data_IF_162477875011
#
_entry.id   IF_162477875011
#
_cell.length_a   1.000
_cell.length_b   1.000
_cell.length_c   1.000
_cell.angle_alpha   90.00
_cell.angle_beta   90.00
_cell.angle_gamma   90.00
#
_symmetry.space_group_name_H-M   'P 1'
#
loop_
_entity.id
_entity.type
_entity.pdbx_description
1 polymer ?
#
# COMPACT_ATOMS: atom_id res chain seq x y z
N UNK A 1 -4.47 -2.12 -26.88
CA UNK A 1 -4.08 -3.37 -26.11
C UNK A 1 -2.59 -3.90 -25.51
N UNK A 2 -1.74 -4.48 -26.36
CA UNK A 2 -0.54 -4.59 -25.83
C UNK A 2 0.02 -3.85 -24.98
N UNK A 3 0.40 -2.56 -25.43
CA UNK A 3 0.71 -1.61 -24.76
C UNK A 3 -0.01 -1.53 -22.94
N UNK A 4 -1.16 -1.69 -23.05
CA UNK A 4 -1.32 -1.45 -21.94
C UNK A 4 -1.33 -3.20 -20.64
N UNK A 5 -1.55 -4.34 -21.44
CA UNK A 5 -0.81 -5.32 -20.75
C UNK A 5 0.98 -5.09 -20.62
N UNK A 6 1.35 -4.67 -21.50
CA UNK A 6 3.09 -4.28 -21.15
C UNK A 6 2.97 -3.80 -19.68
N UNK A 7 2.20 -2.40 -19.58
CA UNK A 7 2.02 -1.49 -18.10
C UNK A 7 1.99 -2.15 -17.25
N UNK A 8 0.89 -2.97 -16.94
CA UNK A 8 0.51 -3.78 -16.02
C UNK A 8 1.61 -4.39 -16.26
N UNK A 9 2.21 -5.09 -17.02
CA UNK A 9 3.32 -6.56 -16.18
C UNK A 9 4.19 -5.58 -15.48
N UNK A 10 4.83 -4.48 -16.51
CA UNK A 10 5.96 -3.67 -15.80
C UNK A 10 6.22 -3.31 -14.07
N UNK A 11 4.69 -2.63 -14.12
CA UNK A 11 4.22 -2.24 -12.82
C UNK A 11 4.10 -3.61 -11.56
N UNK A 12 3.54 -4.58 -12.16
CA UNK A 12 3.97 -5.50 -11.06
C UNK A 12 4.84 -6.11 -11.01
N UNK A 13 6.17 -6.17 -11.92
CA UNK A 13 7.16 -6.80 -11.69
C UNK A 13 8.19 -5.76 -10.80
N UNK A 14 7.36 -4.41 -10.85
CA UNK A 14 8.00 -3.23 -10.16
C UNK A 14 7.61 -3.83 -8.24
N UNK A 15 6.32 -4.09 -8.50
CA UNK A 15 5.47 -4.27 -6.94
C UNK A 15 6.03 -5.79 -6.76
N UNK A 16 6.15 -6.91 -7.63
CA UNK A 16 7.20 -8.30 -6.97
C UNK A 16 8.06 -8.36 -6.34
N UNK A 17 9.07 -7.31 -6.88
CA UNK A 17 10.68 -7.39 -7.02
C UNK A 17 10.90 -6.18 -6.33
N UNK A 18 10.51 -5.10 -6.55
CA UNK A 18 11.59 -3.86 -6.53
C UNK A 18 11.07 -2.98 -5.28
N UNK A 19 9.71 -3.15 -5.01
CA UNK A 19 9.58 -2.83 -3.40
C UNK A 19 10.22 -3.32 -2.14
N UNK A 20 9.54 -5.09 -2.27
CA UNK A 20 10.35 -5.79 -0.92
C UNK A 20 11.11 -6.07 -1.36
N UNK A 21 12.14 -6.11 -2.24
CA UNK A 21 13.90 -5.55 -2.01
C UNK A 21 14.39 -4.97 -1.61
N UNK A 22 13.90 -3.03 -2.07
CA UNK A 22 13.67 -2.19 -1.36
C UNK A 22 13.77 -2.07 -0.20
N UNK A 23 12.70 -2.21 0.70
CA UNK A 23 12.46 -2.60 1.73
C UNK A 23 12.66 -3.49 2.75
N UNK A 24 13.42 -4.35 2.32
CA UNK A 24 14.33 -5.29 3.06
C UNK A 24 15.78 -5.27 3.02
N UNK A 25 16.15 -4.30 1.92
CA UNK A 25 17.82 -3.77 1.89
C UNK A 25 17.37 -2.54 3.07
N UNK A 26 16.97 -1.29 2.84
CA UNK A 26 16.76 -0.19 4.03
C UNK A 26 16.64 -1.08 5.40
N UNK A 27 15.62 -1.95 5.42
CA UNK A 27 15.71 -2.52 7.09
C UNK A 27 16.74 -3.30 7.45
N UNK A 28 17.42 -4.08 6.94
CA UNK A 28 19.10 -4.52 6.95
C UNK A 28 20.01 -3.91 7.52
N UNK A 29 19.71 -2.65 6.93
CA UNK A 29 20.71 -1.47 7.29
C UNK A 29 20.42 -0.32 9.02
N UNK A 30 19.60 -1.37 9.28
CA UNK A 30 19.24 -0.31 10.70
C UNK A 30 18.87 -1.49 12.15
N UNK A 31 19.28 -1.25 13.02
CA UNK A 31 19.37 -1.75 14.60
C UNK A 31 18.11 -1.79 14.91
N UNK A 32 17.42 -2.82 14.93
CA UNK A 32 15.91 -2.66 15.38
C UNK A 32 15.83 -3.49 17.00
N UNK A 33 15.76 -2.59 17.87
CA UNK A 33 14.86 -2.43 19.02
C UNK A 33 13.46 -2.74 18.88
N UNK A 34 13.00 -3.56 18.77
CA UNK A 34 11.26 -4.04 18.53
C UNK A 34 10.79 -3.77 20.43
N UNK A 35 11.78 -3.52 21.17
CA UNK A 35 11.54 -3.38 22.69
C UNK A 35 10.94 -2.30 23.22
N UNK A 36 11.14 -1.62 22.39
CA UNK A 36 11.40 0.10 22.77
C UNK A 36 10.76 1.16 21.71
N UNK A 37 10.76 0.38 20.07
CA UNK A 37 10.53 1.60 19.13
C UNK A 37 9.27 0.81 18.51
N UNK A 38 8.04 1.49 19.19
CA UNK A 38 6.69 1.98 18.33
C UNK A 38 6.97 2.20 17.36
N UNK A 39 5.96 1.80 16.09
CA UNK A 39 5.37 2.16 15.18
C UNK A 39 5.96 2.52 13.89
N UNK A 40 5.45 1.62 12.98
CA UNK A 40 6.25 2.17 11.43
C UNK A 40 7.48 1.96 11.42
N UNK A 41 7.57 0.77 10.57
CA UNK A 41 9.08 0.74 9.71
C UNK A 41 9.42 1.81 8.82
N UNK A 42 8.98 2.67 8.73
CA UNK A 42 9.11 3.59 7.75
C UNK A 42 9.63 4.82 8.36
N UNK A 43 9.14 5.51 9.73
CA UNK A 43 8.88 6.48 10.38
C UNK A 43 10.66 7.01 10.78
N UNK A 44 11.53 6.19 11.36
CA UNK A 44 12.57 6.32 12.21
C UNK A 44 13.40 7.35 12.04
N UNK A 45 13.12 8.81 12.22
CA UNK A 45 13.82 9.55 11.69
C UNK A 45 15.49 9.73 12.76
N UNK A 46 15.43 9.30 14.43
CA UNK A 46 16.28 8.93 14.75
C UNK A 46 17.54 8.01 14.48
N UNK A 47 16.83 7.34 13.35
CA UNK A 47 17.45 6.19 12.69
C UNK A 47 18.36 6.15 10.82
N UNK A 48 17.70 7.52 10.75
CA UNK A 48 17.86 7.89 9.34
C UNK A 48 18.57 9.60 9.32
N UNK A 49 19.37 9.10 8.38
CA UNK A 49 20.14 10.56 7.61
C UNK A 49 18.68 11.75 6.90
N UNK A 50 18.80 12.96 6.58
CA UNK A 50 18.32 13.09 5.82
C UNK A 50 18.08 12.91 4.45
N UNK A 51 19.41 12.31 3.97
CA UNK A 51 19.09 11.51 2.75
C UNK A 51 17.78 10.25 2.54
N UNK A 52 17.65 9.68 3.56
CA UNK A 52 17.39 8.40 3.74
C UNK A 52 15.79 8.82 3.95
N UNK A 53 15.90 10.17 4.82
CA UNK A 53 13.74 10.57 4.80
C UNK A 53 13.23 11.14 3.36
N UNK A 54 14.58 11.80 2.84
CA UNK A 54 14.14 12.02 1.66
C UNK A 54 13.75 11.50 0.34
N UNK A 55 14.32 9.71 0.46
CA UNK A 55 14.50 8.56 -0.38
C UNK A 55 13.46 8.01 -0.25
N UNK A 56 13.02 8.32 1.05
CA UNK A 56 11.66 7.41 1.36
C UNK A 56 10.60 7.90 0.94
N UNK A 57 10.49 9.64 1.06
CA UNK A 57 9.21 10.12 0.76
C UNK A 57 9.25 10.39 -0.94
N UNK A 58 10.29 10.30 -1.61
CA UNK A 58 10.30 9.86 -3.35
C UNK A 58 9.74 8.34 -3.32
N UNK A 59 10.20 7.34 -2.69
CA UNK A 59 9.38 6.57 -2.86
C UNK A 59 8.20 5.87 -2.48
N UNK A 60 7.33 6.53 -1.16
CA UNK A 60 6.00 6.76 -0.91
C UNK A 60 5.26 7.19 -2.41
N UNK A 61 5.93 8.49 -2.55
CA UNK A 61 5.46 9.48 -3.80
C UNK A 61 5.14 8.57 -4.94
N UNK A 62 6.41 8.03 -5.69
CA UNK A 62 6.69 6.98 -6.82
C UNK A 62 5.54 5.94 -6.39
N UNK A 63 5.56 5.17 -5.45
CA UNK A 63 4.38 4.02 -4.88
C UNK A 63 2.76 4.51 -5.15
N UNK A 64 2.39 6.12 -5.04
CA UNK A 64 1.14 6.16 -4.76
C UNK A 64 1.09 6.49 -6.34
N UNK A 65 1.91 6.79 -7.17
CA UNK A 65 1.62 7.28 -8.79
C UNK A 65 1.65 6.09 -9.70
N UNK A 66 2.69 4.63 -8.71
CA UNK A 66 2.45 3.53 -9.77
C UNK A 66 1.23 2.64 -9.42
N UNK A 67 0.86 3.17 -8.07
CA UNK A 67 -0.62 2.07 -7.84
C UNK A 67 -2.29 3.15 -8.68
N UNK A 68 -1.89 4.37 -8.82
CA UNK A 68 -2.73 4.97 -9.47
C UNK A 68 -2.89 4.39 -11.09
N UNK A 69 -1.64 4.73 -11.39
CA UNK A 69 -1.50 3.82 -12.61
C UNK A 69 -1.56 2.83 -12.73
N UNK A 70 -1.28 1.68 -12.53
CA UNK A 70 -1.61 0.22 -12.03
C UNK A 70 -3.20 0.34 -12.50
N UNK A 71 -4.19 0.91 -11.34
CA UNK A 71 -5.25 0.47 -11.36
C UNK A 71 -6.38 1.19 -12.69
N UNK A 72 -6.02 2.46 -13.29
CA UNK A 72 -6.10 3.12 -14.29
C UNK A 72 -5.74 2.38 -15.57
N UNK A 73 -4.69 1.19 -15.29
CA UNK A 73 -4.27 0.52 -17.00
C UNK A 73 -5.40 -0.41 -16.41
N UNK A 74 -5.77 -0.93 -15.58
CA UNK A 74 -6.76 -2.20 -14.91
C UNK A 74 -8.35 -1.64 -15.37
N UNK A 75 -8.11 -0.34 -15.01
CA UNK A 75 -9.43 0.40 -15.48
C UNK A 75 -10.27 0.42 -17.01
N UNK A 76 -8.87 0.75 -17.55
CA UNK A 76 -8.57 0.71 -19.22
C UNK A 76 -8.79 -0.65 -19.82
N UNK A 77 -8.25 -1.73 -19.45
CA UNK A 77 -8.08 -3.07 -19.86
C UNK A 77 -9.78 -3.20 -19.62
N UNK A 78 -10.30 -3.43 -18.81
CA UNK A 78 -11.26 -4.49 -18.16
C UNK A 78 -12.88 -3.12 -18.52
N UNK A 79 -12.67 -2.61 -19.41
CA UNK A 79 -13.38 -1.26 -19.10
C UNK A 79 -14.72 -0.70 -18.10
N UNK A 80 -13.84 -0.64 -17.23
CA UNK A 80 -14.37 -0.01 -16.21
C UNK A 80 -14.73 1.29 -15.71
N UNK A 81 -14.25 1.98 -16.81
CA UNK A 81 -14.59 3.48 -17.17
C UNK A 81 -15.44 4.04 -16.59
N UNK A 82 -16.92 3.14 -17.31
CA UNK A 82 -18.03 3.32 -16.35
C UNK A 82 -18.52 3.15 -15.06
N UNK A 83 -17.78 2.54 -13.89
CA UNK A 83 -17.96 2.52 -12.77
C UNK A 83 -17.62 3.42 -11.94
N UNK A 84 -18.47 4.94 -12.34
CA UNK A 84 -17.75 5.97 -11.44
C UNK A 84 -17.38 5.78 -9.86
N UNK A 85 -18.55 5.20 -9.24
CA UNK A 85 -17.53 4.44 -7.79
C UNK A 85 -16.44 4.28 -7.81
N UNK A 86 -15.85 3.54 -8.26
CA UNK A 86 -14.45 2.75 -8.90
C UNK A 86 -14.04 3.47 -9.15
N UNK A 87 -13.93 5.06 -9.83
CA UNK A 87 -12.76 5.86 -10.45
C UNK A 87 -12.76 7.44 -9.80
N UNK A 88 -14.18 7.22 -9.05
CA UNK A 88 -14.14 8.67 -7.45
C UNK A 88 -12.78 7.45 -6.16
N UNK A 89 -13.05 6.20 -6.46
CA UNK A 89 -12.10 5.51 -5.02
C UNK A 89 -11.18 5.44 -5.62
N UNK A 90 -10.75 5.07 -6.80
CA UNK A 90 -9.22 5.51 -7.46
C UNK A 90 -8.34 7.05 -7.23
N UNK A 91 -9.39 7.93 -7.53
CA UNK A 91 -8.84 9.28 -7.28
C UNK A 91 -8.45 9.37 -5.80
N UNK A 92 -9.51 8.94 -4.61
CA UNK A 92 -9.99 9.53 -3.24
C UNK A 92 -8.45 8.22 -2.56
N UNK A 93 -8.15 7.00 -3.60
CA UNK A 93 -6.73 6.48 -3.29
C UNK A 93 -5.55 7.00 -3.61
N UNK A 94 -5.28 7.60 -4.57
CA UNK A 94 -3.91 8.06 -4.94
C UNK A 94 -4.09 9.61 -4.07
N UNK A 95 -4.94 10.64 -3.60
CA UNK A 95 -4.70 11.63 -2.72
C UNK A 95 -3.86 11.29 -1.08
N UNK A 96 -5.20 10.12 -0.96
CA UNK A 96 -4.46 9.43 0.52
C UNK A 96 -3.11 8.74 0.17
N UNK A 97 -2.40 8.56 -0.38
CA UNK A 97 -1.28 7.85 -0.62
C UNK A 97 -0.71 8.58 -0.61
N UNK A 98 -0.75 9.96 -1.25
CA UNK A 98 0.01 11.06 -1.57
C UNK A 98 0.31 11.69 -0.38
N UNK A 99 -0.90 11.99 0.18
CA UNK A 99 -0.93 13.16 1.13
C UNK A 99 0.19 12.32 2.34
N UNK A 100 0.08 10.98 2.78
CA UNK A 100 0.72 9.99 3.32
C UNK A 100 2.13 10.03 2.85
N UNK A 101 2.59 10.51 1.82
CA UNK A 101 4.16 11.05 1.32
C UNK A 101 4.39 11.99 2.09
N UNK A 102 3.79 12.99 2.32
CA UNK A 102 4.17 14.35 2.25
C UNK A 102 3.71 14.51 3.94
N UNK A 103 3.33 13.64 4.90
CA UNK A 103 2.89 14.39 6.37
C UNK A 103 4.55 13.45 7.27
N UNK A 104 4.36 14.94 8.07
CA UNK A 104 5.42 14.57 8.28
C UNK A 104 5.59 13.45 9.67
N UNK A 105 6.35 12.49 9.16
CA UNK A 105 5.97 11.30 10.26
C UNK A 105 6.92 11.69 11.70
N UNK A 106 6.24 11.48 12.89
CA UNK A 106 6.76 12.13 14.11
C UNK A 106 6.21 10.93 15.11
N UNK A 107 7.69 10.38 15.94
CA UNK A 107 7.77 9.33 16.77
C UNK A 107 7.80 9.57 18.20
N UNK A 108 7.86 10.41 18.64
CA UNK A 108 8.07 10.63 19.82
C UNK A 108 6.69 10.33 20.64
N UNK A 109 7.41 9.73 21.54
CA UNK A 109 5.82 9.16 22.63
C UNK A 109 5.04 10.28 23.17
N UNK A 110 3.71 9.92 22.71
CA UNK A 110 2.77 11.19 23.03
C UNK A 110 2.53 11.59 24.14
N UNK A 111 3.15 13.16 24.17
CA UNK A 111 3.28 13.85 25.30
C UNK A 111 2.78 15.14 25.37
N UNK A 112 2.14 15.05 26.56
CA UNK A 112 0.93 16.92 26.28
C UNK A 112 2.15 17.81 27.19
N UNK A 113 3.46 17.46 26.93
CA UNK A 113 4.07 18.65 26.82
C UNK A 113 4.68 19.13 25.43
N UNK A 114 4.34 18.57 24.70
CA UNK A 114 5.08 18.65 23.46
C UNK A 114 3.68 18.37 22.30
N UNK A 115 2.61 19.30 22.25
CA UNK A 115 0.97 19.18 21.55
C UNK A 115 1.31 18.94 19.91
N UNK A 116 2.59 19.90 19.48
CA UNK A 116 2.92 20.00 18.37
C UNK A 116 3.13 18.84 17.57
N UNK A 117 4.01 18.19 18.39
CA UNK A 117 4.72 16.94 17.74
C UNK A 117 3.56 15.63 18.16
N UNK A 118 2.73 15.89 19.24
CA UNK A 118 1.50 14.76 19.29
C UNK A 118 0.25 14.74 18.46
N UNK A 119 0.00 16.30 17.71
CA UNK A 119 -0.89 16.37 16.82
C UNK A 119 -0.41 15.77 15.32
N UNK A 120 0.94 16.39 15.06
CA UNK A 120 1.46 15.77 13.93
C UNK A 120 1.44 13.85 14.06
N UNK A 121 1.68 13.07 15.05
CA UNK A 121 1.61 12.05 15.14
C UNK A 121 0.07 11.36 15.22
N UNK A 122 -1.49 12.25 15.46
CA UNK A 122 -1.96 11.59 15.20
C UNK A 122 -2.86 12.10 13.90
N UNK A 123 -2.75 13.16 13.03
CA UNK A 123 -2.65 13.60 11.97
C UNK A 123 -1.80 12.13 10.93
N UNK A 124 -0.63 11.78 10.81
CA UNK A 124 -0.08 10.80 10.24
C UNK A 124 -0.55 9.14 10.89
N UNK A 125 -1.25 9.15 11.75
CA UNK A 125 -1.82 7.63 12.19
C UNK A 125 -2.71 7.85 11.43
N UNK A 126 -3.71 9.01 11.47
CA UNK A 126 -5.33 8.72 10.88
C UNK A 126 -5.05 8.95 9.73
N UNK A 127 -3.96 9.26 8.80
CA UNK A 127 -3.78 9.07 7.03
C UNK A 127 -3.73 7.96 6.87
N UNK A 128 -2.78 7.69 7.39
CA UNK A 128 -1.95 5.95 7.27
C UNK A 128 -3.67 4.74 7.87
N UNK A 129 -3.89 5.02 8.59
CA UNK A 129 -5.20 4.17 8.99
C UNK A 129 -6.45 4.36 7.61
N UNK A 130 -6.46 5.52 6.80
CA UNK A 130 -7.34 5.48 5.96
C UNK A 130 -6.60 5.34 4.73
N UNK A 131 -5.47 5.35 4.15
CA UNK A 131 -4.72 4.53 3.58
C UNK A 131 -4.81 2.59 3.78
N UNK A 132 -4.55 2.17 5.28
CA UNK A 132 -4.68 1.24 4.84
C UNK A 132 -6.25 0.48 4.70
N UNK A 133 -7.14 1.19 4.68
CA UNK A 133 -8.54 1.24 4.50
C UNK A 133 -8.86 1.32 3.19
N UNK A 134 -8.67 2.24 2.46
CA UNK A 134 -8.82 2.67 0.87
C UNK A 134 -8.09 1.61 -0.01
N UNK A 135 -7.02 1.00 0.48
CA UNK A 135 -6.48 0.31 -0.86
C UNK A 135 -6.97 -1.56 -1.31
N UNK A 136 -7.78 -1.85 0.17
CA UNK A 136 -7.87 -3.19 0.34
C UNK A 136 -9.51 -2.97 -0.20
N UNK A 137 -10.35 -1.40 0.01
CA UNK A 137 -11.40 -1.81 -0.35
C UNK A 137 -11.88 -1.20 -1.87
N UNK A 138 -10.62 -0.22 -2.44
CA UNK A 138 -10.18 0.10 -4.28
C UNK A 138 -10.35 -1.20 -5.13
N UNK A 139 -8.78 -2.32 -4.12
CA UNK A 139 -8.95 -4.26 -4.70
C UNK A 139 -10.06 -4.40 -4.79
N UNK A 140 -11.66 -4.44 -3.70
CA UNK A 140 -12.47 -5.28 -3.12
C UNK A 140 -13.59 -5.25 -5.01
N UNK A 141 -13.17 -3.29 -4.71
CA UNK A 141 -14.49 -3.09 -5.73
C UNK A 141 -13.72 -3.48 -7.21
N UNK A 142 -12.60 -3.58 -7.06
CA UNK A 142 -11.97 -4.18 -8.48
C UNK A 142 -12.24 -5.24 -8.99
N UNK A 143 -12.66 -5.94 -7.77
CA UNK A 143 -12.38 -7.75 -8.12
C UNK A 143 -14.25 -8.03 -8.21
N UNK A 144 -14.79 -7.10 -7.37
CA UNK A 144 -16.39 -7.34 -7.75
C UNK A 144 -16.57 -6.76 -9.04
N UNK A 145 -15.72 -5.73 -9.95
CA UNK A 145 -16.39 -5.45 -10.87
C UNK A 145 -15.85 -6.29 -12.07
N UNK A 146 -14.97 -7.17 -12.09
CA UNK A 146 -14.37 -8.30 -12.88
C UNK A 146 -14.94 -9.27 -12.89
N UNK A 147 -15.55 -9.47 -11.49
CA UNK A 147 -16.26 -10.96 -11.53
C UNK A 147 -17.28 -11.68 -12.31
N UNK A 148 -18.15 -10.86 -13.02
CA UNK A 148 -19.31 -10.87 -13.70
C UNK A 148 -18.80 -11.28 -14.84
N UNK A 149 -17.57 -11.06 -15.79
CA UNK A 149 -17.06 -11.06 -16.96
C UNK A 149 -15.84 -12.24 -16.58
N UNK A 150 -14.87 -12.48 -15.54
CA UNK A 150 -14.12 -12.80 -14.95
C UNK A 150 -14.42 -13.55 -13.74
N UNK A 151 -15.05 -15.05 -13.32
CA UNK A 151 -15.38 -14.95 -12.38
C UNK A 151 -13.91 -15.74 -11.12
N UNK A 152 -13.77 -16.82 -12.32
CA UNK A 152 -12.49 -17.05 -12.03
C UNK A 152 -11.17 -16.30 -11.20
N UNK A 153 -10.80 -15.40 -12.03
CA UNK A 153 -9.98 -14.00 -11.67
C UNK A 153 -10.18 -13.12 -10.45
N UNK A 154 -11.83 -12.74 -10.72
CA UNK A 154 -12.52 -12.20 -9.24
C UNK A 154 -12.64 -13.06 -8.16
N UNK A 155 -12.82 -14.09 -7.65
CA UNK A 155 -12.73 -15.08 -6.66
C UNK A 155 -11.49 -15.15 -5.92
N UNK A 156 -10.90 -15.54 -6.87
CA UNK A 156 -9.75 -15.98 -6.35
C UNK A 156 -8.78 -14.52 -5.55
N UNK A 157 -8.93 -13.58 -6.39
CA UNK A 157 -8.60 -11.99 -6.15
C UNK A 157 -9.04 -12.05 -5.01
N UNK A 158 -10.05 -11.76 -4.50
CA UNK A 158 -11.10 -11.58 -3.10
C UNK A 158 -10.76 -12.81 -2.53
N UNK A 159 -10.60 -14.08 -2.46
CA UNK A 159 -9.88 -14.15 -1.40
C UNK A 159 -8.67 -14.25 -1.19
N UNK A 160 -7.68 -13.62 -2.20
CA UNK A 160 -5.91 -13.34 -1.66
C UNK A 160 -6.22 -11.96 -0.94
N UNK A 161 -7.38 -11.04 -1.17
CA UNK A 161 -7.17 -9.83 -0.19
C UNK A 161 -7.82 -9.83 0.99
N UNK A 162 -8.90 -10.71 0.95
CA UNK A 162 -9.63 -11.24 2.26
C UNK A 162 -8.74 -11.97 3.31
N UNK A 163 -7.55 -12.79 2.84
CA UNK A 163 -6.92 -13.49 3.83
C UNK A 163 -5.84 -12.34 3.93
N UNK A 164 -5.60 -11.22 3.52
CA UNK A 164 -4.32 -10.41 3.53
C UNK A 164 -5.06 -9.12 4.67
N UNK A 165 -6.36 -8.69 4.45
CA UNK A 165 -6.95 -8.33 5.84
C UNK A 165 -7.12 -8.82 6.87
N UNK A 166 -7.74 -10.78 6.87
CA UNK A 166 -7.94 -11.14 8.15
C UNK A 166 -6.67 -11.27 8.56
N UNK A 167 -5.49 -11.35 7.90
CA UNK A 167 -4.08 -12.03 8.99
C UNK A 167 -3.54 -10.38 9.40
N UNK A 168 -3.86 -9.64 8.54
CA UNK A 168 -3.41 -7.93 8.86
C UNK A 168 -3.75 -7.51 10.48
N UNK A 169 -5.42 -8.03 10.46
CA UNK A 169 -6.70 -7.18 11.56
C UNK A 169 -5.88 -8.33 12.69
N UNK A 170 -5.76 -10.20 12.51
CA UNK A 170 -4.91 -10.93 13.77
C UNK A 170 -3.38 -10.14 14.09
N UNK A 171 -3.03 -9.55 13.72
CA UNK A 171 -2.17 -8.95 13.56
C UNK A 171 -1.92 -7.69 14.74
N UNK A 172 -2.79 -6.59 13.93
CA UNK A 172 -2.77 -5.18 14.73
C UNK A 172 -3.92 -6.08 16.17
N UNK A 173 -4.71 -6.74 16.52
CA UNK A 173 -5.30 -7.38 17.86
C UNK A 173 -4.41 -7.80 18.60
N UNK A 174 -3.53 -8.77 17.96
CA UNK A 174 -2.34 -9.44 18.92
C UNK A 174 -1.27 -8.59 19.25
N UNK A 175 -0.62 -7.53 18.36
CA UNK A 175 0.64 -7.00 18.60
C UNK A 175 0.82 -5.60 18.19
N UNK A 176 -0.71 -4.79 18.62
CA UNK A 176 -0.68 -3.52 17.63
C UNK A 176 -0.36 -3.53 16.51
N UNK A 177 -0.39 -1.88 15.88
CA UNK A 177 -0.10 -1.73 14.71
C UNK A 177 1.67 -1.64 14.87
N UNK A 178 2.32 -2.49 13.96
CA UNK A 178 3.54 -2.53 14.15
C UNK A 178 4.02 -2.47 12.65
N UNK A 179 5.98 -2.92 12.87
CA UNK A 179 6.30 -3.00 11.39
C UNK A 179 5.85 -4.13 11.10
N UNK A 180 5.66 -5.00 11.68
CA UNK A 180 5.42 -6.57 11.29
C UNK A 180 4.10 -6.55 10.44
N UNK A 181 3.02 -5.83 11.06
CA UNK A 181 1.99 -5.85 10.37
C UNK A 181 1.63 -5.28 9.16
N UNK A 182 2.77 -3.82 9.65
CA UNK A 182 2.79 -2.87 8.25
C UNK A 182 3.53 -4.66 6.79
N UNK A 183 4.48 -5.31 6.94
CA UNK A 183 4.76 -6.00 6.21
C UNK A 183 3.89 -7.24 5.95
N UNK A 184 2.90 -7.24 6.86
CA UNK A 184 2.07 -8.27 6.44
C UNK A 184 1.36 -7.98 5.17
N UNK A 185 0.56 -6.70 5.33
CA UNK A 185 -0.32 -5.99 4.99
C UNK A 185 0.50 -5.90 3.24
N UNK A 186 1.76 -5.25 3.27
CA UNK A 186 2.45 -4.72 1.75
C UNK A 186 2.51 -5.95 1.42
N UNK A 187 2.93 -7.65 1.50
CA UNK A 187 3.36 -8.19 1.28
C UNK A 187 1.69 -8.88 0.43
N UNK A 188 0.74 -9.19 1.09
CA UNK A 188 -0.12 -9.45 0.63
C UNK A 188 -0.77 -8.63 -0.37
N UNK A 189 -0.99 -7.38 -0.43
CA UNK A 189 -1.23 -6.39 -1.54
C UNK A 189 -0.15 -7.01 -2.90
N UNK A 190 1.09 -6.92 -2.44
CA UNK A 190 2.02 -7.15 -3.64
C UNK A 190 1.47 -8.65 -4.07
N UNK A 191 1.65 -9.58 -3.31
CA UNK A 191 0.75 -11.18 -3.83
C UNK A 191 -0.34 -11.01 -4.90
N UNK A 192 -1.24 -10.20 -4.38
CA UNK A 192 -2.74 -9.67 -5.07
C UNK A 192 -1.93 -9.54 -6.40
N UNK A 193 -1.13 -8.42 -6.69
CA UNK A 193 -0.77 -7.53 -7.22
C UNK A 193 0.01 -8.15 -8.77
N UNK A 194 0.37 -9.26 -8.16
CA UNK A 194 1.21 -10.48 -8.88
C UNK A 194 0.09 -11.03 -9.87
N UNK A 195 -0.80 -11.64 -8.63
CA UNK A 195 -1.87 -12.77 -9.37
C UNK A 195 -2.80 -12.02 -10.43
N UNK A 196 -2.57 -10.91 -9.96
CA UNK A 196 -4.06 -10.13 -10.96
C UNK A 196 -2.81 -9.71 -12.47
N UNK A 197 -1.55 -9.09 -12.19
CA UNK A 197 -1.04 -8.99 -13.00
C UNK A 197 -0.84 -10.29 -14.10
N UNK A 198 -0.34 -11.49 -13.95
CA UNK A 198 -0.27 -12.76 -14.25
C UNK A 198 -1.76 -13.13 -15.23
N UNK A 199 -2.82 -13.12 -14.62
CA UNK A 199 -3.93 -13.66 -14.80
C UNK A 199 -4.42 -12.63 -16.36
N UNK A 200 -3.89 -11.16 -15.86
CA UNK A 200 -4.71 -10.23 -17.39
C UNK A 200 -3.69 -10.47 -18.09
N UNK A 201 -2.81 -10.33 -18.13
CA UNK A 201 -1.59 -10.76 -19.01
C UNK A 201 -1.82 -12.06 -19.92
N UNK A 202 -1.95 -13.42 -19.27
CA UNK A 202 -1.74 -14.64 -20.02
C UNK A 202 -3.63 -15.16 -20.29
N UNK A 203 -4.65 -14.46 -19.59
CA UNK A 203 -5.77 -14.81 -19.59
C UNK A 203 -6.88 -13.88 -20.01
N UNK A 204 -6.50 -12.79 -19.54
CA UNK A 204 -6.83 -11.47 -19.78
C UNK A 204 -7.29 -11.16 -21.09
#
# INVERSE_FOLDING_TARGET
MIWTKLGILIIGFIYAGLIPFTVKRVVRQIDFDLHRQSLSFLSNKTLYDKKMVRGYTQLLFATAVLHYVFFWLLSKYYNLGAHESYMQYLTYSFFFFTLLAFVHHNIRPYSFRRLSSTLQRLAHNMVAIVVFLTLPILIVLFQAAIIENMPFGGITGLVIIGLTVIITLISIIRQGVNGITEIFFINGISFWTVFVTIYTVLFG
#
